data_IF_182851713005
#
_entry.id   IF_182851713005
#
_cell.length_a   1.000
_cell.length_b   1.000
_cell.length_c   1.000
_cell.angle_alpha   90.00
_cell.angle_beta   90.00
_cell.angle_gamma   90.00
#
_symmetry.space_group_name_H-M   'P 1'
#
loop_
_entity.id
_entity.type
_entity.pdbx_description
1 polymer ?
#
# COMPACT_ATOMS: atom_id res chain seq x y z
N UNK A 1 20.78 -5.88 -32.01
CA UNK A 1 20.93 -5.56 -30.93
C UNK A 1 21.33 -4.03 -30.87
N UNK A 2 20.62 -2.81 -31.67
CA UNK A 2 21.19 -1.31 -31.81
C UNK A 2 20.21 -1.11 -31.35
N UNK A 3 18.54 -0.90 -31.26
CA UNK A 3 17.87 0.14 -30.48
C UNK A 3 17.74 0.31 -29.09
N UNK A 4 18.41 -0.27 -28.25
CA UNK A 4 18.52 -0.01 -27.03
C UNK A 4 19.83 1.10 -26.73
N UNK A 5 20.41 1.62 -27.11
CA UNK A 5 21.51 2.46 -27.48
C UNK A 5 21.04 3.82 -27.76
N UNK A 6 19.94 4.12 -28.28
CA UNK A 6 19.35 4.98 -28.88
C UNK A 6 18.95 5.58 -27.67
N UNK A 7 18.25 4.54 -26.82
CA UNK A 7 16.90 5.52 -25.20
C UNK A 7 17.65 6.30 -24.75
N UNK A 8 19.11 5.38 -24.30
CA UNK A 8 19.30 6.16 -23.31
C UNK A 8 20.29 7.27 -23.64
N UNK A 9 20.37 7.42 -25.28
CA UNK A 9 20.55 9.50 -25.39
C UNK A 9 19.54 9.71 -25.78
N UNK A 10 18.48 9.98 -24.62
CA UNK A 10 17.42 10.79 -24.75
C UNK A 10 17.74 12.02 -23.67
N UNK A 11 18.64 13.18 -23.63
CA UNK A 11 18.75 14.03 -22.87
C UNK A 11 17.58 14.42 -21.85
N UNK A 12 16.25 13.92 -22.76
CA UNK A 12 14.93 13.95 -22.48
C UNK A 12 14.43 13.35 -20.73
N UNK A 13 15.45 11.62 -20.36
CA UNK A 13 14.79 11.74 -19.40
C UNK A 13 15.61 11.28 -18.58
N UNK A 14 16.81 11.88 -18.16
CA UNK A 14 17.69 12.33 -17.00
C UNK A 14 17.39 13.43 -16.82
N UNK A 15 16.56 14.53 -17.40
CA UNK A 15 16.85 15.97 -17.15
C UNK A 15 15.31 16.26 -15.99
N UNK A 16 14.17 15.79 -16.62
CA UNK A 16 12.89 16.34 -16.39
C UNK A 16 11.91 14.69 -15.45
N UNK A 17 12.15 13.93 -15.64
CA UNK A 17 11.46 12.89 -15.08
C UNK A 17 12.16 12.25 -13.65
N UNK A 18 11.47 12.92 -12.30
CA UNK A 18 11.84 12.28 -11.01
C UNK A 18 11.98 10.91 -10.53
N UNK A 19 12.89 10.31 -9.86
CA UNK A 19 13.21 8.42 -10.11
C UNK A 19 12.09 7.67 -9.50
N UNK A 20 11.15 9.01 -8.50
CA UNK A 20 9.90 8.39 -7.83
C UNK A 20 8.92 8.25 -9.39
N UNK A 21 9.01 9.21 -10.40
CA UNK A 21 7.73 8.94 -11.27
C UNK A 21 7.41 7.64 -11.98
N UNK A 22 9.19 7.24 -11.92
CA UNK A 22 9.33 6.14 -12.75
C UNK A 22 8.86 5.08 -12.42
N UNK A 23 9.60 5.19 -10.54
CA UNK A 23 8.75 3.95 -10.07
C UNK A 23 7.94 3.78 -9.78
N UNK A 24 7.13 5.25 -9.78
CA UNK A 24 5.04 5.00 -9.55
C UNK A 24 4.24 4.48 -10.64
N UNK A 25 5.32 4.59 -11.74
CA UNK A 25 4.51 4.18 -13.53
C UNK A 25 4.59 2.67 -13.26
N UNK A 26 5.89 2.31 -12.80
CA UNK A 26 6.40 0.74 -12.94
C UNK A 26 5.47 0.02 -11.91
N UNK A 27 5.11 0.63 -10.30
CA UNK A 27 4.55 -0.08 -9.30
C UNK A 27 2.97 0.01 -9.88
N UNK A 28 2.04 1.13 -10.69
CA UNK A 28 0.81 1.07 -10.80
C UNK A 28 0.98 0.15 -12.13
N UNK A 29 1.83 -0.07 -13.15
CA UNK A 29 1.40 -0.77 -14.50
C UNK A 29 1.45 -2.58 -13.69
N UNK A 30 2.53 -2.52 -12.80
CA UNK A 30 2.71 -4.12 -11.94
C UNK A 30 1.52 -4.59 -11.57
N UNK A 31 1.25 -3.46 -10.97
CA UNK A 31 -0.16 -3.65 -10.05
C UNK A 31 -1.34 -3.65 -10.63
N UNK A 32 -1.39 -3.36 -11.87
CA UNK A 32 -2.86 -3.04 -12.92
C UNK A 32 -2.93 -4.36 -13.18
N UNK A 33 -1.25 -4.59 -13.85
CA UNK A 33 -1.77 -5.90 -14.77
C UNK A 33 -1.84 -7.23 -13.58
N UNK A 34 -1.53 -7.18 -12.68
CA UNK A 34 -1.76 -7.93 -11.21
C UNK A 34 -2.97 -8.22 -10.94
N UNK A 35 -3.85 -7.39 -11.26
CA UNK A 35 -5.76 -7.57 -11.10
C UNK A 35 -6.48 -8.47 -11.85
N UNK A 36 -5.71 -8.66 -13.55
CA UNK A 36 -5.65 -9.65 -14.68
C UNK A 36 -5.55 -10.81 -14.21
N UNK A 37 -4.27 -10.89 -13.51
CA UNK A 37 -3.99 -12.29 -13.22
C UNK A 37 -4.09 -13.16 -11.84
N UNK A 38 -5.11 -11.99 -10.73
CA UNK A 38 -5.49 -12.19 -9.38
C UNK A 38 -7.34 -12.88 -9.82
N UNK A 39 -7.93 -12.11 -10.61
CA UNK A 39 -9.25 -12.57 -10.77
C UNK A 39 -9.26 -13.71 -11.38
N UNK A 40 -10.68 -14.45 -10.80
CA UNK A 40 -11.16 -15.21 -11.03
C UNK A 40 -11.50 -15.53 -12.82
N UNK A 41 -12.06 -14.39 -13.18
CA UNK A 41 -12.61 -14.24 -14.46
C UNK A 41 -12.20 -12.76 -15.09
N UNK A 42 -12.48 -12.45 -16.63
CA UNK A 42 -12.28 -11.29 -17.40
C UNK A 42 -12.97 -10.22 -16.75
N UNK A 43 -14.68 -10.74 -16.67
CA UNK A 43 -15.70 -9.72 -15.61
C UNK A 43 -15.24 -9.13 -14.32
N UNK A 44 -14.71 -10.37 -13.40
CA UNK A 44 -14.23 -10.14 -12.48
C UNK A 44 -12.82 -9.31 -12.30
N UNK A 45 -12.15 -9.23 -13.08
CA UNK A 45 -10.84 -8.22 -13.19
C UNK A 45 -11.69 -6.68 -14.04
N UNK A 46 -12.71 -6.74 -14.57
CA UNK A 46 -13.14 -5.56 -15.49
C UNK A 46 -14.23 -4.99 -14.67
N UNK A 47 -14.71 -5.49 -13.44
CA UNK A 47 -15.44 -5.00 -12.21
C UNK A 47 -14.51 -4.48 -11.03
N UNK A 48 -13.46 -4.85 -10.84
CA UNK A 48 -11.92 -4.17 -10.06
C UNK A 48 -12.01 -3.04 -10.71
N UNK A 49 -11.57 -3.02 -11.72
CA UNK A 49 -11.27 -1.78 -12.96
C UNK A 49 -11.94 -0.31 -12.82
N UNK A 50 -13.41 -1.39 -13.18
CA UNK A 50 -14.51 0.24 -13.03
C UNK A 50 -14.82 0.18 -11.47
N UNK A 51 -14.88 -0.88 -10.57
CA UNK A 51 -14.85 -0.09 -9.30
C UNK A 51 -13.47 0.87 -8.64
N UNK A 52 -12.56 0.83 -9.12
CA UNK A 52 -11.30 1.65 -8.69
C UNK A 52 -11.40 2.91 -9.03
N UNK A 53 -12.40 3.16 -10.68
CA UNK A 53 -12.81 4.80 -11.39
C UNK A 53 -14.06 5.14 -10.71
N UNK A 54 -14.79 4.31 -10.44
CA UNK A 54 -16.45 4.70 -10.05
C UNK A 54 -17.05 4.35 -8.82
N UNK A 55 -15.90 3.87 -7.63
CA UNK A 55 -16.51 3.55 -6.11
C UNK A 55 -16.65 4.92 -5.50
N UNK A 56 -17.58 5.59 -5.86
CA UNK A 56 -17.95 6.66 -4.85
C UNK A 56 -17.52 6.63 -3.71
N UNK A 57 -17.44 7.19 -2.53
CA UNK A 57 -16.91 7.27 -1.29
C UNK A 57 -18.08 7.08 -0.17
N UNK A 58 -19.58 6.80 -1.09
CA UNK A 58 -20.60 6.22 -0.22
C UNK A 58 -20.57 4.59 -0.63
N UNK A 59 -19.67 4.14 -0.56
CA UNK A 59 -19.54 2.58 -0.62
C UNK A 59 -19.25 2.34 0.87
N UNK A 60 -20.18 1.95 1.65
CA UNK A 60 -19.83 1.16 2.61
C UNK A 60 -18.81 0.15 2.74
N UNK A 61 -18.57 -0.59 1.98
CA UNK A 61 -17.70 -1.89 1.81
C UNK A 61 -16.04 -0.98 1.18
N UNK A 62 -16.18 -0.07 1.30
CA UNK A 62 -14.70 0.19 1.51
C UNK A 62 -14.38 1.02 2.67
N UNK A 63 -13.49 0.03 3.72
CA UNK A 63 -14.03 0.43 5.11
C UNK A 63 -12.62 1.75 5.15
N UNK A 64 -13.36 2.85 5.53
CA UNK A 64 -12.42 3.86 5.57
C UNK A 64 -11.25 3.73 6.39
N UNK A 65 -11.36 2.71 7.46
CA UNK A 65 -10.29 2.32 8.16
C UNK A 65 -9.30 0.89 7.34
N UNK A 66 -9.73 0.67 6.41
CA UNK A 66 -8.93 -0.24 5.60
C UNK A 66 -7.72 0.91 5.09
N UNK A 67 -8.48 2.01 4.29
CA UNK A 67 -7.74 3.06 3.13
C UNK A 67 -6.81 3.74 4.46
N UNK A 68 -7.43 3.90 5.58
CA UNK A 68 -6.52 4.36 6.71
C UNK A 68 -5.34 3.60 7.17
N UNK A 69 -5.37 2.23 7.42
CA UNK A 69 -4.38 1.52 7.83
C UNK A 69 -3.32 1.03 6.47
N UNK A 70 -3.40 1.53 4.98
CA UNK A 70 -2.80 1.28 4.23
C UNK A 70 -2.01 2.85 3.71
N UNK A 71 -2.90 3.94 3.72
CA UNK A 71 -2.05 5.01 4.43
C UNK A 71 -1.21 4.98 5.32
N UNK A 72 -1.24 4.78 6.58
CA UNK A 72 -0.59 4.44 7.71
C UNK A 72 0.72 3.74 7.70
N UNK A 73 0.55 2.35 6.88
CA UNK A 73 1.74 1.69 6.33
C UNK A 73 2.86 2.52 5.44
N UNK A 74 1.65 2.60 4.40
CA UNK A 74 2.96 3.45 3.93
C UNK A 74 3.68 5.20 4.03
N UNK A 75 3.08 5.44 4.96
CA UNK A 75 3.42 6.68 5.98
C UNK A 75 4.54 6.22 6.92
N UNK A 76 4.09 5.26 7.49
CA UNK A 76 5.39 4.48 8.42
C UNK A 76 6.90 3.77 7.27
N UNK A 77 6.50 3.12 6.14
CA UNK A 77 7.94 2.83 5.15
C UNK A 77 8.04 4.06 4.78
N UNK A 78 7.39 4.84 4.59
CA UNK A 78 8.40 6.33 3.89
C UNK A 78 9.09 7.22 5.09
N UNK A 79 8.56 7.18 6.45
CA UNK A 79 9.53 7.72 7.51
C UNK A 79 10.56 7.03 7.80
N UNK A 80 10.72 5.56 7.97
CA UNK A 80 11.81 4.66 7.65
C UNK A 80 12.53 4.38 6.76
N UNK A 81 12.30 4.85 5.41
CA UNK A 81 13.28 4.97 4.73
C UNK A 81 13.54 5.92 4.76
N UNK A 82 13.13 7.20 5.00
CA UNK A 82 13.69 8.51 5.37
C UNK A 82 14.66 8.92 6.23
N UNK A 83 15.59 10.03 6.08
CA UNK A 83 16.24 10.86 7.27
C UNK A 83 16.24 10.63 8.45
N UNK A 84 14.36 10.61 8.53
CA UNK A 84 13.16 10.86 10.01
C UNK A 84 13.34 9.84 10.51
N UNK A 85 13.75 8.62 10.26
CA UNK A 85 14.01 7.17 11.14
C UNK A 85 14.36 7.34 12.22
N UNK A 86 15.02 8.61 12.89
CA UNK A 86 15.40 8.60 14.49
C UNK A 86 14.09 9.14 15.11
N UNK A 87 13.50 9.69 14.59
CA UNK A 87 12.33 9.86 15.30
C UNK A 87 11.32 8.50 15.54
N UNK A 88 11.07 7.98 14.67
CA UNK A 88 10.48 6.34 14.84
C UNK A 88 11.42 5.79 15.60
N UNK A 89 12.70 5.91 16.01
CA UNK A 89 13.36 5.25 16.77
C UNK A 89 13.60 6.01 18.61
N UNK A 90 12.97 6.86 18.74
CA UNK A 90 13.31 7.58 19.84
C UNK A 90 12.39 7.05 21.04
N UNK A 91 12.81 6.53 22.28
CA UNK A 91 12.10 5.62 23.14
C UNK A 91 10.58 5.93 23.28
N UNK A 92 10.22 7.42 23.30
CA UNK A 92 9.10 7.72 23.01
C UNK A 92 7.97 7.55 22.59
N UNK A 93 8.08 7.17 21.30
CA UNK A 93 7.42 6.62 19.98
C UNK A 93 7.48 5.31 20.56
N UNK A 94 8.31 4.41 20.51
CA UNK A 94 8.26 2.82 20.29
C UNK A 94 7.56 2.77 21.67
N UNK A 95 7.57 3.13 23.40
CA UNK A 95 6.58 2.86 24.22
C UNK A 95 5.63 3.62 23.77
N UNK A 96 5.07 4.78 23.56
CA UNK A 96 3.70 5.13 23.07
C UNK A 96 2.78 4.52 22.19
N UNK A 97 3.43 3.30 21.27
CA UNK A 97 3.07 2.38 20.36
C UNK A 97 2.70 1.51 20.98
N UNK A 98 3.92 0.83 22.15
CA UNK A 98 3.42 -0.25 22.50
C UNK A 98 1.94 -0.28 23.79
N UNK A 99 2.22 0.73 24.21
CA UNK A 99 1.09 1.69 24.91
C UNK A 99 -0.15 1.21 24.37
N UNK A 100 -0.40 2.32 22.86
CA UNK A 100 -1.38 2.41 21.99
C UNK A 100 -1.68 0.67 21.43
N UNK A 101 -1.02 0.00 21.23
CA UNK A 101 -1.60 -1.14 20.91
C UNK A 101 -1.95 -2.47 22.15
N UNK A 102 -1.76 -2.03 23.38
CA UNK A 102 -1.94 -2.37 24.79
C UNK A 102 -3.50 -1.92 24.93
N UNK A 103 -3.71 -0.83 24.18
CA UNK A 103 -4.94 0.32 24.74
C UNK A 103 -5.79 -0.39 23.68
N UNK A 104 -5.58 -0.54 22.62
CA UNK A 104 -6.43 -1.17 21.51
C UNK A 104 -7.07 -2.37 21.77
N UNK A 105 -5.73 -3.55 22.29
CA UNK A 105 -6.45 -4.85 22.69
C UNK A 105 -7.68 -4.65 23.98
N UNK A 106 -7.02 -3.61 24.86
CA UNK A 106 -8.19 -3.96 26.13
C UNK A 106 -9.30 -3.26 25.95
N UNK A 107 -9.58 -2.06 24.58
CA UNK A 107 -10.97 -1.96 24.19
C UNK A 107 -11.56 -2.16 23.17
N UNK A 108 -11.11 -3.14 22.29
CA UNK A 108 -11.36 -3.64 21.12
C UNK A 108 -11.24 -4.82 20.92
N UNK A 109 -10.47 -5.85 21.55
CA UNK A 109 -10.28 -7.14 21.34
C UNK A 109 -11.70 -7.60 22.25
N UNK A 110 -12.71 -7.36 22.05
CA UNK A 110 -13.80 -7.97 22.46
C UNK A 110 -14.64 -9.17 21.49
N UNK A 111 -13.78 -9.57 20.87
CA UNK A 111 -14.20 -10.81 19.50
C UNK A 111 -13.71 -11.96 20.17
N UNK A 112 -13.38 -12.71 21.06
CA UNK A 112 -12.46 -13.75 20.80
C UNK A 112 -13.40 -14.98 20.29
N UNK A 113 -12.57 -14.75 18.79
CA UNK A 113 -12.95 -15.99 18.04
C UNK A 113 -11.68 -17.12 17.90
N UNK A 114 -12.35 -18.22 18.35
CA UNK A 114 -11.54 -19.36 18.92
C UNK A 114 -10.06 -19.82 18.23
N UNK A 115 -9.18 -19.55 18.44
CA UNK A 115 -7.57 -19.81 17.98
C UNK A 115 -8.05 -21.01 16.64
N UNK A 116 -7.52 -20.39 15.32
CA UNK A 116 -7.86 -21.49 14.58
C UNK A 116 -7.05 -23.39 14.93
N UNK A 117 -6.62 -22.82 16.01
CA UNK A 117 -5.96 -24.58 15.49
C UNK A 117 -7.05 -25.21 16.71
N UNK A 118 -8.20 -24.87 17.04
CA UNK A 118 -9.30 -26.00 18.00
C UNK A 118 -10.81 -25.66 16.98
N UNK A 119 -10.39 -25.69 15.69
CA UNK A 119 -11.70 -26.28 15.06
C UNK A 119 -11.14 -27.21 14.39
N UNK A 120 -10.30 -28.30 14.34
CA UNK A 120 -10.06 -29.66 14.44
C UNK A 120 -10.73 -30.64 15.52
#
# INVERSE_FOLDING_TARGET
>A
MILTRELERSVFYRRQVPPLAKQLCVFVFVSFTWIFFRAGSLGDALLIVHRIFTAGWGDPQIPALMIGLVTLAWLYQFIYESRWRNLLQSGLVRVGVAVLMALYLSLCASGGGAFIYFQF
#
